data_IF_408732601979
#
_entry.id   IF_408732601979
#
_cell.length_a   1.000
_cell.length_b   1.000
_cell.length_c   1.000
_cell.angle_alpha   90.00
_cell.angle_beta   90.00
_cell.angle_gamma   90.00
#
_symmetry.space_group_name_H-M   'P 1'
#
loop_
_entity.id
_entity.type
_entity.pdbx_description
1 polymer ?
#
# COMPACT_ATOMS: atom_id res chain seq x y z
N UNK A 1 10.43 14.67 -45.52
CA UNK A 1 9.38 14.27 -45.14
C UNK A 1 10.20 13.30 -43.88
N UNK A 2 10.30 13.65 -42.59
CA UNK A 2 11.01 13.09 -42.08
C UNK A 2 10.05 12.02 -40.86
N UNK A 3 9.80 10.77 -41.29
CA UNK A 3 9.29 9.34 -40.55
C UNK A 3 9.41 9.50 -39.15
N UNK A 4 8.44 9.92 -38.20
CA UNK A 4 8.37 9.89 -36.67
C UNK A 4 8.83 8.16 -36.62
N UNK A 5 9.70 7.47 -35.55
CA UNK A 5 10.25 6.40 -35.38
C UNK A 5 9.18 5.63 -34.74
N UNK A 6 8.78 4.30 -35.05
CA UNK A 6 8.02 3.50 -34.92
C UNK A 6 7.62 3.17 -33.04
N UNK A 7 8.96 3.45 -32.38
CA UNK A 7 9.26 3.29 -31.17
C UNK A 7 8.19 3.77 -30.32
N UNK A 8 7.64 5.38 -29.95
CA UNK A 8 6.88 5.93 -29.38
C UNK A 8 5.50 5.46 -29.04
N UNK A 9 4.54 5.15 -29.75
CA UNK A 9 3.49 4.40 -29.76
C UNK A 9 3.66 3.17 -28.57
N UNK A 10 4.41 2.13 -28.07
CA UNK A 10 3.61 1.38 -26.76
C UNK A 10 4.62 2.04 -25.40
N UNK A 11 5.62 3.35 -25.84
CA UNK A 11 5.74 3.76 -24.11
C UNK A 11 4.58 4.94 -24.10
N UNK A 12 4.06 5.53 -25.50
CA UNK A 12 2.66 6.31 -25.16
C UNK A 12 1.67 5.57 -24.28
N UNK A 13 1.28 4.55 -24.83
CA UNK A 13 0.37 3.50 -24.85
C UNK A 13 0.53 2.97 -22.95
N UNK A 14 1.54 2.25 -22.91
CA UNK A 14 1.72 2.40 -21.59
C UNK A 14 2.11 3.26 -20.74
N UNK A 15 2.67 4.27 -20.88
CA UNK A 15 2.29 5.91 -20.00
C UNK A 15 0.82 6.16 -20.02
N UNK A 16 -0.13 6.19 -21.09
CA UNK A 16 -1.62 6.13 -20.84
C UNK A 16 -2.07 5.65 -20.02
N UNK A 17 -2.07 4.03 -19.81
CA UNK A 17 -2.66 3.17 -19.19
C UNK A 17 -2.42 2.91 -17.70
N UNK A 18 -1.03 3.17 -17.36
CA UNK A 18 -0.56 3.23 -16.22
C UNK A 18 -0.78 5.08 -15.66
N UNK A 19 -1.21 6.40 -16.50
CA UNK A 19 -1.96 7.08 -15.78
C UNK A 19 -3.57 7.18 -15.85
N UNK A 20 -3.56 5.95 -16.42
CA UNK A 20 -5.40 5.45 -16.49
C UNK A 20 -5.93 4.74 -15.13
N UNK A 21 -4.53 4.19 -14.94
CA UNK A 21 -4.83 3.07 -13.83
C UNK A 21 -4.40 3.90 -12.24
N UNK A 22 -3.93 5.19 -12.23
CA UNK A 22 -3.41 6.62 -11.23
C UNK A 22 -4.21 7.35 -10.93
N UNK A 23 -5.16 6.85 -11.68
CA UNK A 23 -6.55 8.30 -11.55
C UNK A 23 -7.43 8.34 -10.33
N UNK A 24 -7.10 7.01 -9.40
CA UNK A 24 -7.38 6.92 -8.32
C UNK A 24 -6.95 6.44 -7.17
N UNK A 25 -7.63 5.70 -6.15
CA UNK A 25 -6.29 5.71 -5.18
C UNK A 25 -6.19 4.54 -4.87
N UNK A 26 -6.94 3.03 -5.68
CA UNK A 26 -6.78 2.25 -5.96
C UNK A 26 -5.41 1.88 -6.67
N UNK A 27 -5.37 2.67 -7.98
CA UNK A 27 -3.74 2.68 -8.65
C UNK A 27 -2.61 2.58 -7.54
N UNK A 28 -3.26 3.65 -6.82
CA UNK A 28 -1.82 4.16 -5.93
C UNK A 28 -1.53 3.03 -4.82
N UNK A 29 -2.65 2.23 -4.18
CA UNK A 29 -2.53 1.32 -3.13
C UNK A 29 -2.16 -0.16 -4.26
N UNK A 30 -2.73 -0.15 -5.06
CA UNK A 30 -1.80 -1.65 -5.96
C UNK A 30 -0.36 -1.61 -6.42
N UNK A 31 0.26 -0.27 -6.85
CA UNK A 31 1.69 0.47 -7.11
C UNK A 31 2.39 -0.19 -5.87
N UNK A 32 1.63 0.00 -4.58
CA UNK A 32 2.87 -0.01 -3.19
C UNK A 32 2.56 -1.40 -3.15
N UNK A 33 1.69 -2.21 -3.13
CA UNK A 33 1.62 -3.88 -3.21
C UNK A 33 2.28 -4.21 -3.57
N UNK A 34 2.55 -3.98 -5.43
CA UNK A 34 3.19 -4.49 -6.29
C UNK A 34 4.51 -4.18 -6.13
N UNK A 35 5.54 -3.19 -6.04
CA UNK A 35 6.40 -2.80 -5.31
C UNK A 35 6.65 -3.57 -3.88
N UNK A 36 6.06 -3.58 -3.05
CA UNK A 36 6.63 -4.78 -2.21
C UNK A 36 6.93 -5.89 -2.30
N UNK A 37 5.61 -6.13 -2.56
CA UNK A 37 6.04 -7.62 -3.09
C UNK A 37 6.89 -8.13 -4.21
N UNK A 38 7.34 -7.35 -5.26
CA UNK A 38 8.35 -7.25 -6.22
C UNK A 38 10.05 -7.19 -5.51
N UNK A 39 10.14 -6.33 -4.77
CA UNK A 39 11.42 -5.66 -4.12
C UNK A 39 11.48 -7.27 -3.11
N UNK A 40 10.28 -7.55 -2.28
CA UNK A 40 10.89 -8.84 -1.21
C UNK A 40 11.20 -9.90 -2.21
N UNK A 41 10.74 -10.00 -2.82
CA UNK A 41 10.65 -11.31 -4.04
C UNK A 41 12.59 -11.24 -4.51
N UNK A 42 12.57 -10.37 -4.49
CA UNK A 42 13.91 -10.26 -5.53
C UNK A 42 14.91 -10.07 -4.46
N UNK A 43 15.01 -9.19 -2.70
CA UNK A 43 15.62 -9.90 -1.99
C UNK A 43 15.63 -11.09 -1.44
N UNK A 44 14.34 -11.54 -1.44
CA UNK A 44 14.62 -13.06 -0.77
C UNK A 44 15.67 -13.86 -1.72
N UNK A 45 15.61 -13.37 -3.03
CA UNK A 45 16.33 -14.47 -4.23
C UNK A 45 18.04 -13.83 -4.18
N UNK A 46 17.87 -12.81 -3.65
CA UNK A 46 19.30 -12.42 -3.76
C UNK A 46 19.89 -12.94 -2.99
N UNK A 47 19.46 -13.43 -1.56
CA UNK A 47 20.31 -13.86 -0.10
C UNK A 47 20.05 -14.92 -0.42
N UNK A 48 19.32 -16.10 -0.89
CA UNK A 48 19.83 -17.14 -1.15
C UNK A 48 20.68 -17.87 -1.32
N UNK A 49 21.49 -18.99 -0.75
CA UNK A 49 22.67 -19.64 -0.96
C UNK A 49 23.16 -20.11 -2.28
N UNK A 50 24.18 -19.87 -2.66
CA UNK A 50 24.50 -20.44 -3.52
C UNK A 50 25.54 -21.39 -3.60
N UNK A 51 24.90 -22.66 -4.05
CA UNK A 51 25.64 -24.07 -3.65
C UNK A 51 24.78 -25.12 -3.75
N UNK A 52 23.26 -24.82 -3.67
CA UNK A 52 22.04 -26.28 -4.05
C UNK A 52 21.54 -26.07 -5.43
N UNK A 53 21.97 -26.53 -6.32
CA UNK A 53 21.27 -27.03 -7.75
C UNK A 53 20.41 -25.97 -8.39
N UNK A 54 21.08 -24.80 -9.01
CA UNK A 54 20.88 -23.62 -9.45
C UNK A 54 19.27 -23.61 -9.86
N UNK A 55 18.31 -24.68 -10.19
CA UNK A 55 16.88 -24.47 -10.29
C UNK A 55 16.10 -24.48 -8.67
N UNK A 56 16.52 -25.65 -7.87
CA UNK A 56 15.65 -25.77 -6.67
C UNK A 56 16.17 -24.45 -5.94
N UNK A 57 16.88 -23.82 -5.55
CA UNK A 57 17.89 -22.50 -4.90
C UNK A 57 15.97 -21.74 -4.92
N UNK A 58 15.92 -21.62 -6.33
CA UNK A 58 15.37 -20.26 -6.56
C UNK A 58 13.68 -20.92 -5.99
N UNK A 59 13.02 -21.89 -6.64
CA UNK A 59 12.08 -22.61 -5.91
C UNK A 59 11.99 -22.16 -4.36
N UNK A 60 12.82 -22.78 -4.02
CA UNK A 60 13.08 -22.53 -1.93
C UNK A 60 12.92 -21.32 -1.92
N UNK A 61 13.31 -20.27 -2.60
CA UNK A 61 13.48 -19.31 -2.15
C UNK A 61 11.92 -18.49 -2.24
N UNK A 62 11.42 -18.59 -3.28
CA UNK A 62 10.00 -18.71 -3.70
C UNK A 62 9.41 -18.78 -2.63
N UNK A 63 9.13 -20.35 -2.23
CA UNK A 63 8.29 -21.07 -1.26
C UNK A 63 8.61 -20.04 0.25
N UNK A 64 10.32 -20.41 0.76
CA UNK A 64 10.11 -18.91 1.53
C UNK A 64 9.33 -17.67 2.22
N UNK A 65 9.46 -17.10 0.76
CA UNK A 65 9.02 -15.58 0.47
C UNK A 65 7.62 -15.61 1.10
N UNK A 66 6.84 -16.94 0.05
CA UNK A 66 5.24 -16.67 0.33
C UNK A 66 4.53 -17.43 1.65
N UNK A 67 5.58 -19.06 2.19
CA UNK A 67 5.15 -19.88 3.18
C UNK A 67 6.49 -20.32 4.07
N UNK A 68 6.95 -19.64 4.06
CA UNK A 68 8.55 -20.13 5.33
C UNK A 68 8.01 -19.74 6.49
N UNK A 69 7.18 -19.33 6.80
CA UNK A 69 6.46 -19.17 8.27
C UNK A 69 5.24 -19.04 8.28
N UNK A 70 4.31 -18.72 9.39
CA UNK A 70 2.91 -18.33 9.40
C UNK A 70 3.13 -17.04 9.25
N UNK A 71 4.17 -16.15 9.50
CA UNK A 71 3.86 -14.90 9.43
C UNK A 71 3.73 -14.52 7.83
N UNK A 72 4.94 -14.83 7.47
CA UNK A 72 4.79 -14.76 6.01
C UNK A 72 3.26 -14.75 4.99
N UNK A 73 3.14 -16.28 5.26
CA UNK A 73 1.91 -17.00 5.01
C UNK A 73 0.45 -15.82 5.11
N UNK A 74 0.35 -15.28 6.62
CA UNK A 74 -0.31 -14.29 6.58
C UNK A 74 -0.45 -13.09 5.94
N UNK A 75 1.00 -12.71 6.00
CA UNK A 75 1.53 -11.20 5.08
C UNK A 75 1.16 -11.53 3.56
N UNK A 76 1.46 -13.05 2.60
CA UNK A 76 1.05 -12.78 1.58
C UNK A 76 -0.63 -12.77 1.65
N UNK A 77 -1.30 -13.23 2.23
CA UNK A 77 -2.44 -13.35 2.43
C UNK A 77 -3.68 -11.68 1.98
N UNK A 78 -3.05 -11.30 3.75
CA UNK A 78 -2.75 -9.40 3.71
C UNK A 78 -2.80 -9.18 2.16
N UNK A 79 -1.19 -9.15 1.43
CA UNK A 79 -1.09 -8.72 0.36
C UNK A 79 -2.04 -9.16 -0.95
N UNK A 80 -2.55 -10.36 -0.89
CA UNK A 80 -3.68 -10.54 -1.94
C UNK A 80 -4.91 -9.97 -1.72
N UNK A 81 -5.30 -9.89 -0.62
CA UNK A 81 -6.55 -9.36 0.33
C UNK A 81 -6.35 -7.76 -0.25
N UNK A 82 -5.31 -6.88 0.22
CA UNK A 82 -4.82 -5.48 -0.58
C UNK A 82 -5.14 -5.37 -2.01
N UNK A 83 -4.69 -6.19 -2.97
CA UNK A 83 -4.85 -6.38 -4.00
C UNK A 83 -6.62 -5.80 -4.91
N UNK A 84 -7.03 -7.05 -3.69
CA UNK A 84 -8.48 -7.00 -4.09
C UNK A 84 -9.60 -5.62 -3.81
N UNK A 85 -8.48 -5.23 -2.87
CA UNK A 85 -9.03 -3.66 -2.03
C UNK A 85 -9.13 -2.84 -3.03
N UNK A 86 -7.52 -2.39 -3.62
CA UNK A 86 -7.13 -1.91 -4.42
C UNK A 86 -7.75 -1.50 -6.13
N UNK A 87 -8.32 -2.90 -6.53
CA UNK A 87 -9.33 -3.23 -7.58
C UNK A 87 -10.63 -2.58 -7.53
N UNK A 88 -11.09 -2.75 -6.15
CA UNK A 88 -12.50 -2.47 -5.86
C UNK A 88 -12.26 -0.61 -6.03
N UNK A 89 -11.53 0.09 -5.39
CA UNK A 89 -11.10 1.44 -5.24
C UNK A 89 -10.36 1.96 -7.03
N UNK A 90 -9.89 0.87 -7.58
CA UNK A 90 -9.75 1.62 -9.12
C UNK A 90 -11.06 1.73 -9.98
N UNK A 91 -11.98 0.83 -9.67
CA UNK A 91 -13.47 0.35 -10.49
C UNK A 91 -14.04 1.51 -10.06
N UNK A 92 -13.78 2.02 -8.97
CA UNK A 92 -14.56 2.87 -8.01
C UNK A 92 -14.21 4.49 -8.67
N UNK A 93 -13.31 4.59 -8.88
CA UNK A 93 -12.57 5.84 -9.91
C UNK A 93 -12.47 5.54 -11.18
N UNK A 94 -13.24 4.88 -11.87
CA UNK A 94 -12.80 4.30 -13.45
C UNK A 94 -13.32 5.37 -14.68
N UNK A 95 -14.36 6.03 -13.70
CA UNK A 95 -15.26 6.77 -14.86
C UNK A 95 -16.51 7.53 -14.06
N UNK A 96 -16.60 7.96 -13.31
CA UNK A 96 -17.70 8.86 -12.48
C UNK A 96 -16.72 9.43 -11.48
N UNK A 97 -17.32 11.08 -11.77
CA UNK A 97 -17.33 11.96 -10.71
C UNK A 97 -18.48 12.45 -10.16
N UNK A 98 -19.21 12.24 -8.84
CA UNK A 98 -18.63 11.60 -8.07
C UNK A 98 -18.07 10.20 -8.22
N UNK A 99 -17.13 9.77 -7.64
CA UNK A 99 -16.65 8.23 -7.42
C UNK A 99 -17.81 7.37 -6.79
N UNK A 100 -18.07 6.22 -7.37
CA UNK A 100 -18.57 4.82 -6.93
C UNK A 100 -18.80 4.55 -5.63
N UNK A 101 -19.79 5.05 -4.66
CA UNK A 101 -19.71 4.93 -3.13
C UNK A 101 -19.61 3.44 -2.56
N UNK A 102 -19.99 3.01 -3.69
CA UNK A 102 -20.47 1.03 -3.37
C UNK A 102 -19.23 0.51 -3.07
N UNK A 103 -18.76 0.50 -4.53
CA UNK A 103 -17.35 0.24 -4.05
C UNK A 103 -16.32 0.66 -3.26
N UNK A 104 -16.69 1.87 -3.24
CA UNK A 104 -15.33 2.54 -2.09
C UNK A 104 -15.57 1.98 -0.78
N UNK A 105 -16.63 1.43 -0.34
CA UNK A 105 -17.01 0.85 0.68
C UNK A 105 -16.44 -0.66 0.71
N UNK A 106 -16.80 -1.65 -0.35
CA UNK A 106 -16.54 -2.69 -0.48
C UNK A 106 -14.55 -2.70 -0.23
N UNK A 107 -13.41 -1.56 -1.04
CA UNK A 107 -12.19 -1.63 -1.20
C UNK A 107 -11.90 -1.17 0.74
N UNK A 108 -12.65 -0.31 0.87
CA UNK A 108 -12.57 -0.06 2.74
C UNK A 108 -12.96 -0.97 3.61
N UNK A 109 -13.94 -2.12 3.45
CA UNK A 109 -13.91 -3.46 4.19
C UNK A 109 -12.93 -4.33 3.69
N UNK A 110 -12.50 -4.82 2.28
CA UNK A 110 -11.45 -5.72 1.93
C UNK A 110 -10.09 -4.58 2.42
N UNK A 111 -9.96 -3.72 2.85
CA UNK A 111 -8.78 -3.37 3.20
C UNK A 111 -8.88 -3.38 4.14
N UNK A 112 -9.81 -3.16 5.40
CA UNK A 112 -9.85 -3.87 6.39
C UNK A 112 -9.73 -5.11 6.89
N UNK A 113 -9.90 -6.10 6.07
CA UNK A 113 -9.57 -7.43 6.32
C UNK A 113 -7.91 -7.61 6.02
N UNK A 114 -7.42 -6.96 5.01
CA UNK A 114 -6.13 -6.74 4.87
C UNK A 114 -5.22 -6.19 5.76
N UNK A 115 -5.99 -5.45 6.65
CA UNK A 115 -5.05 -4.75 7.46
C UNK A 115 -5.17 -5.65 9.24
N UNK A 116 -5.98 -6.67 9.46
CA UNK A 116 -6.47 -7.68 10.27
C UNK A 116 -5.41 -8.39 9.89
N UNK A 117 -5.05 -8.86 8.83
CA UNK A 117 -4.05 -9.89 8.15
C UNK A 117 -2.56 -9.32 8.38
N UNK A 118 -2.68 -8.03 8.18
CA UNK A 118 -1.16 -7.64 8.29
C UNK A 118 -0.92 -7.08 9.88
N UNK A 119 -1.71 -7.68 10.81
CA UNK A 119 -1.68 -7.05 12.01
C UNK A 119 -1.11 -8.15 12.55
N UNK A 120 -2.16 -9.27 12.22
CA UNK A 120 -1.20 -11.01 12.75
C UNK A 120 -0.09 -11.62 12.12
N UNK A 121 0.66 -11.02 11.03
CA UNK A 121 1.53 -10.98 10.30
C UNK A 121 2.51 -10.32 10.97
N UNK A 122 2.60 -8.78 11.60
CA UNK A 122 3.33 -8.01 12.01
C UNK A 122 3.46 -8.87 13.70
N UNK A 123 2.55 -9.61 14.32
CA UNK A 123 2.63 -10.23 15.79
C UNK A 123 2.97 -11.03 15.46
N UNK A 124 3.13 -12.46 14.54
CA UNK A 124 3.89 -13.55 14.68
C UNK A 124 5.90 -13.28 14.28
N UNK A 125 5.67 -11.86 13.60
CA UNK A 125 7.48 -11.53 13.43
C UNK A 125 8.14 -11.18 14.10
N UNK A 126 7.05 -10.29 15.13
CA UNK A 126 7.63 -10.03 16.73
C UNK A 126 7.80 -8.46 16.49
N UNK A 127 6.96 -7.70 15.86
CA UNK A 127 6.73 -6.53 15.85
C UNK A 127 5.27 -6.07 16.40
N UNK A 128 4.52 -6.10 17.61
CA UNK A 128 3.65 -5.86 18.16
C UNK A 128 3.44 -3.91 18.28
N UNK A 129 4.02 -3.18 17.67
CA UNK A 129 3.69 -2.07 18.29
C UNK A 129 3.14 -1.56 16.53
N UNK A 130 3.88 -1.90 15.42
CA UNK A 130 3.48 -1.83 13.94
C UNK A 130 1.88 -2.79 13.99
N UNK A 131 2.23 -4.05 14.32
CA UNK A 131 0.61 -4.74 14.56
C UNK A 131 -0.67 -3.73 15.28
N UNK A 132 -0.05 -3.00 16.52
CA UNK A 132 -1.05 -2.07 16.71
C UNK A 132 -1.80 -1.04 16.20
N UNK A 133 -0.94 -0.57 15.50
CA UNK A 133 -0.76 0.71 14.29
C UNK A 133 -1.23 0.57 13.08
N UNK A 134 0.16 -0.07 12.25
CA UNK A 134 -0.23 -0.55 10.38
C UNK A 134 -1.42 -1.91 10.54
N UNK A 135 -1.87 -2.35 11.72
CA UNK A 135 -2.61 -3.71 11.36
C UNK A 135 -4.02 -2.94 12.20
N UNK A 136 -4.26 -3.17 13.75
CA UNK A 136 -5.12 -2.84 14.61
C UNK A 136 -6.23 -1.35 13.87
N UNK A 137 -5.28 -0.35 14.07
CA UNK A 137 -5.77 1.15 14.19
C UNK A 137 -6.19 1.46 12.78
N UNK A 138 -5.48 1.16 11.84
CA UNK A 138 -5.96 0.91 10.40
C UNK A 138 -7.25 -0.12 9.77
N UNK A 139 -7.34 -1.29 10.51
CA UNK A 139 -8.34 -1.62 10.38
C UNK A 139 -9.52 -1.15 11.18
N UNK A 140 -9.37 -0.35 11.81
CA UNK A 140 -10.48 0.31 12.71
C UNK A 140 -11.00 1.28 11.58
N UNK A 141 -9.56 1.92 10.95
CA UNK A 141 -10.09 3.11 10.54
C UNK A 141 -10.72 2.93 8.60
N UNK A 142 -10.46 1.64 8.66
CA UNK A 142 -11.12 0.99 7.12
C UNK A 142 -12.41 0.79 7.43
N UNK A 143 -12.84 0.06 8.58
CA UNK A 143 -13.83 -0.46 8.75
C UNK A 143 -14.99 0.74 9.33
N UNK A 144 -14.75 1.52 10.02
CA UNK A 144 -15.52 2.97 10.58
C UNK A 144 -15.46 3.31 9.05
N UNK A 145 -14.52 3.39 8.29
CA UNK A 145 -15.13 4.14 6.71
C UNK A 145 -16.26 3.24 6.17
N UNK A 146 -16.26 2.24 6.47
CA UNK A 146 -16.67 1.41 5.54
C UNK A 146 -18.78 1.42 6.18
N UNK A 147 -18.60 1.02 7.06
CA UNK A 147 -20.05 1.87 8.06
C UNK A 147 -20.56 3.00 8.32
N UNK A 148 -19.03 3.97 7.85
CA UNK A 148 -19.65 4.98 8.51
C UNK A 148 -20.52 6.22 7.56
N UNK A 149 -21.65 6.79 7.58
CA UNK A 149 -22.15 7.24 6.25
C UNK A 149 -21.64 8.74 6.47
N UNK A 150 -21.03 9.27 5.26
CA UNK A 150 -20.24 10.44 4.83
C UNK A 150 -21.28 11.72 4.83
N UNK A 151 -20.49 12.22 5.57
CA UNK A 151 -21.03 13.99 6.08
C UNK A 151 -21.73 13.54 7.39
N UNK A 152 -22.23 12.71 7.94
CA UNK A 152 -22.78 12.16 9.36
C UNK A 152 -21.94 12.53 10.42
N UNK A 153 -21.98 13.71 11.37
CA UNK A 153 -21.25 13.58 12.74
C UNK A 153 -20.85 12.58 13.31
N UNK A 154 -19.98 12.24 13.54
CA UNK A 154 -19.29 11.33 14.49
C UNK A 154 -19.58 11.78 16.06
N UNK A 155 -20.20 11.27 17.17
CA UNK A 155 -20.22 11.91 18.59
C UNK A 155 -19.06 12.24 18.49
N UNK A 156 -18.56 13.19 19.68
CA UNK A 156 -17.22 14.17 20.14
C UNK A 156 -16.29 14.50 19.30
N UNK A 157 -16.46 13.94 18.05
CA UNK A 157 -15.38 14.53 17.08
C UNK A 157 -15.13 15.73 16.67
N UNK A 158 -14.70 16.95 17.17
CA UNK A 158 -15.35 17.76 16.52
C UNK A 158 -15.43 18.15 14.76
N UNK A 159 -16.52 19.19 14.65
CA UNK A 159 -17.02 19.19 13.17
C UNK A 159 -16.61 19.88 12.29
N UNK A 160 -15.68 20.71 12.53
CA UNK A 160 -14.39 21.77 11.75
C UNK A 160 -12.93 20.21 11.21
N UNK A 161 -12.91 19.29 11.77
CA UNK A 161 -11.94 18.21 11.74
C UNK A 161 -11.94 17.49 10.39
N UNK A 162 -10.82 16.90 10.34
CA UNK A 162 -11.29 15.97 9.12
C UNK A 162 -12.31 14.61 9.21
N UNK A 163 -12.41 14.01 8.55
CA UNK A 163 -13.27 12.36 9.03
C UNK A 163 -12.72 11.52 9.77
N UNK A 164 -13.08 11.32 11.03
CA UNK A 164 -11.94 10.42 12.04
C UNK A 164 -11.17 9.34 11.39
N UNK A 165 -11.85 8.23 10.84
CA UNK A 165 -12.08 7.07 10.60
C UNK A 165 -11.00 6.95 9.49
N UNK A 166 -10.83 8.22 8.17
CA UNK A 166 -9.97 8.50 7.47
C UNK A 166 -8.31 8.96 7.92
N UNK A 167 -9.12 9.92 8.97
CA UNK A 167 -7.51 10.45 10.02
C UNK A 167 -6.57 9.09 10.33
N UNK A 168 -7.67 7.94 10.86
CA UNK A 168 -7.20 7.26 11.81
C UNK A 168 -5.94 6.22 10.65
N UNK A 169 -6.73 6.06 9.78
CA UNK A 169 -5.92 5.24 8.52
C UNK A 169 -4.61 5.84 8.01
N UNK A 170 -4.46 7.04 8.19
CA UNK A 170 -3.65 8.24 7.87
C UNK A 170 -2.41 8.08 8.52
N UNK A 171 -3.04 8.25 9.99
CA UNK A 171 -2.04 8.13 10.91
C UNK A 171 -1.29 7.25 11.07
N UNK A 172 -1.72 5.46 10.96
CA UNK A 172 -1.47 4.48 11.16
C UNK A 172 0.01 4.28 10.96
N UNK A 173 0.36 5.19 9.31
CA UNK A 173 1.22 4.79 8.55
C UNK A 173 2.34 5.50 9.34
N UNK A 174 1.99 6.50 10.20
CA UNK A 174 3.27 6.94 10.80
C UNK A 174 4.39 6.28 11.56
N UNK A 175 4.26 5.36 12.61
CA UNK A 175 4.72 4.68 12.90
C UNK A 175 5.92 4.04 12.00
N UNK A 176 4.99 3.38 11.06
CA UNK A 176 5.86 2.40 10.47
C UNK A 176 6.69 2.98 8.88
N UNK A 177 6.56 4.35 8.97
CA UNK A 177 7.33 5.40 8.01
C UNK A 177 8.05 5.93 8.97
N UNK A 178 8.19 6.02 10.16
CA UNK A 178 9.20 6.75 11.04
C UNK A 178 10.45 5.32 11.40
N UNK A 179 9.80 4.24 11.11
CA UNK A 179 10.43 2.60 11.61
C UNK A 179 11.49 2.65 10.07
N UNK A 180 10.87 3.39 8.88
CA UNK A 180 11.58 2.94 7.95
C UNK A 180 13.00 3.82 7.48
N UNK A 181 12.50 5.34 8.14
CA UNK A 181 13.39 6.12 8.04
C UNK A 181 14.14 5.69 9.27
N UNK A 182 14.10 5.18 9.98
CA UNK A 182 15.40 4.81 10.92
C UNK A 182 16.07 3.90 10.42
N UNK A 183 15.73 3.19 9.73
CA UNK A 183 16.50 1.83 9.26
C UNK A 183 17.00 2.26 7.90
N UNK A 184 16.38 3.66 7.19
CA UNK A 184 17.52 3.78 6.39
C UNK A 184 18.35 4.69 6.59
N UNK A 185 18.20 5.46 7.45
CA UNK A 185 19.45 5.99 8.55
C UNK A 185 20.32 5.00 8.85
N UNK A 186 20.17 4.06 9.59
CA UNK A 186 21.49 3.09 9.81
C UNK A 186 21.69 2.07 8.20
N UNK A 187 20.54 1.78 7.45
CA UNK A 187 21.19 1.50 6.44
C UNK A 187 22.72 2.61 5.75
N UNK A 188 22.24 4.04 5.75
CA UNK A 188 23.38 4.61 4.75
C UNK A 188 24.41 4.76 5.85
N UNK A 189 24.64 4.51 7.15
CA UNK A 189 25.99 4.93 7.76
C UNK A 189 26.16 3.64 7.44
N UNK A 190 26.26 2.44 7.17
CA UNK A 190 26.65 1.22 6.79
C UNK A 190 27.34 1.52 5.17
N UNK A 191 26.27 2.18 4.60
CA UNK A 191 26.92 2.53 3.13
C UNK A 191 28.58 3.51 3.24
N UNK A 192 28.13 4.41 4.28
CA UNK A 192 28.84 5.14 4.43
C UNK A 192 30.58 4.72 4.56
N UNK A 193 30.23 3.68 5.60
CA UNK A 193 31.56 2.54 6.47
C UNK A 193 32.00 1.96 5.44
N UNK A 194 31.65 1.83 4.12
CA UNK A 194 31.91 1.23 2.91
C UNK A 194 31.48 -0.19 3.12
N UNK A 195 30.20 -0.47 3.50
CA UNK A 195 29.23 -1.65 3.59
C UNK A 195 28.61 -1.46 1.89
N UNK A 196 27.58 -2.64 1.52
CA UNK A 196 26.72 -3.02 0.49
C UNK A 196 25.87 -1.66 0.59
N UNK A 197 25.47 -1.58 -0.62
CA UNK A 197 24.71 -0.68 -1.30
C UNK A 197 22.95 -1.38 -1.22
N UNK A 198 23.47 -2.49 -1.32
CA UNK A 198 21.97 -3.27 -1.29
C UNK A 198 21.39 -2.77 0.15
N UNK A 199 21.65 -3.02 1.34
CA UNK A 199 20.89 -2.66 2.66
C UNK A 199 20.11 -1.39 2.47
N UNK A 200 20.60 -0.51 1.47
CA UNK A 200 19.28 0.51 1.16
C UNK A 200 18.06 0.12 0.69
N UNK A 201 17.73 -0.93 0.15
CA UNK A 201 16.70 -1.47 -1.04
C UNK A 201 15.50 -1.76 -0.27
N UNK A 202 15.13 -2.33 0.94
CA UNK A 202 14.12 -2.92 1.92
C UNK A 202 13.26 -1.29 2.13
N UNK A 203 14.31 -0.30 3.39
CA UNK A 203 14.08 1.05 3.72
C UNK A 203 13.69 1.42 2.85
N UNK A 204 14.62 2.28 1.43
CA UNK A 204 13.74 2.96 0.44
C UNK A 204 12.63 2.52 -0.27
N UNK A 205 12.39 0.63 -0.62
CA UNK A 205 11.02 0.37 -1.04
C UNK A 205 10.19 0.64 0.18
N UNK A 206 10.24 0.45 1.05
CA UNK A 206 9.32 0.40 2.25
C UNK A 206 8.53 2.11 2.15
N UNK A 207 9.22 3.03 2.34
CA UNK A 207 8.97 4.44 2.03
C UNK A 207 8.68 4.93 0.84
N UNK A 208 8.60 3.95 -0.18
CA UNK A 208 8.29 4.61 -1.65
C UNK A 208 6.66 3.58 -1.51
N UNK A 209 6.58 2.45 -1.16
CA UNK A 209 5.24 2.22 -0.70
C UNK A 209 4.12 2.62 0.64
N UNK A 210 4.68 3.51 1.43
CA UNK A 210 3.96 4.28 2.31
C UNK A 210 3.66 5.88 1.57
N UNK A 211 4.53 6.27 1.23
CA UNK A 211 4.16 7.21 -0.23
C UNK A 211 3.13 7.06 -0.82
N UNK A 212 2.68 6.01 -1.89
CA UNK A 212 2.22 5.45 -2.77
C UNK A 212 0.70 5.68 -1.95
N UNK A 213 1.12 4.59 -0.60
CA UNK A 213 -0.32 4.52 -0.06
C UNK A 213 -1.13 5.62 0.94
N UNK A 214 -0.10 6.44 1.16
CA UNK A 214 -0.34 7.76 1.70
C UNK A 214 -1.21 9.13 0.71
N UNK A 215 -0.84 8.85 -0.32
CA UNK A 215 -1.24 9.38 -1.42
C UNK A 215 -2.62 8.86 -1.93
N UNK A 216 -2.50 7.31 -1.27
CA UNK A 216 -3.88 7.11 -1.71
C UNK A 216 -4.96 7.28 -0.89
N UNK A 217 -4.40 7.46 0.55
CA UNK A 217 -5.67 7.69 1.60
C UNK A 217 -6.14 9.18 1.59
N UNK A 218 -4.93 9.87 1.38
CA UNK A 218 -5.08 11.42 0.86
C UNK A 218 -6.60 11.46 -0.17
N UNK A 219 -6.25 11.00 -1.22
CA UNK A 219 -7.51 11.18 -1.92
C UNK A 219 -8.75 10.56 -1.50
N UNK A 220 -8.94 9.46 -0.80
CA UNK A 220 -10.34 8.95 -0.05
C UNK A 220 -10.92 10.36 0.96
N UNK A 221 -10.49 11.36 1.38
CA UNK A 221 -10.73 12.35 2.53
C UNK A 221 -12.06 13.12 1.71
N UNK A 222 -11.85 13.07 0.03
CA UNK A 222 -12.80 13.73 -0.64
C UNK A 222 -14.14 12.85 -1.39
N UNK A 223 -14.70 12.00 -0.87
CA UNK A 223 -15.35 11.06 -1.15
C UNK A 223 -17.09 11.18 -0.52
N UNK A 224 -17.58 11.74 -1.23
CA UNK A 224 -18.96 11.54 -0.56
C UNK A 224 -19.65 12.80 0.15
N UNK A 225 -18.46 13.76 0.03
CA UNK A 225 -18.77 15.51 0.33
C UNK A 225 -19.89 15.82 -0.79
N UNK A 226 -20.98 16.55 -0.70
CA UNK A 226 -21.57 17.21 -1.59
C UNK A 226 -20.60 18.38 -2.18
N UNK A 227 -20.24 18.82 -2.82
CA UNK A 227 -19.96 20.21 -3.90
C UNK A 227 -21.21 21.17 -3.15
N UNK A 228 -20.65 22.34 -2.63
CA UNK A 228 -21.52 23.35 -1.80
C UNK A 228 -21.20 23.92 -2.91
N UNK A 229 -21.93 23.67 -4.53
CA UNK A 229 -21.93 24.71 -5.85
C UNK A 229 -22.89 26.48 -4.88
N UNK A 230 -21.34 27.07 -4.88
CA UNK A 230 -21.86 28.58 -3.98
C UNK A 230 -21.78 29.44 -4.73
N UNK A 231 -23.43 29.13 -5.40
CA UNK A 231 -24.24 30.20 -5.66
C UNK A 231 -24.45 31.07 -5.06
N UNK A 232 -23.64 32.35 -4.99
CA UNK A 232 -23.52 33.52 -4.70
C UNK A 232 -22.93 34.14 -5.99
#
# INVERSE_FOLDING_TARGET
MVTAPANLVPLAQFASALRSRMRGPGGYYNSGNALGLVVGFAIQIADAPVGLQEGSAVITAMMDHFAGSRGTVALTLATLVFFCGGEAYHRAWARQDPPDLALNRLGDFLSGLGAIGLGIALLLLGDPLLAATSGLLHALGKFGSTFHTPGTQVPVWPAAWPDPFRSAVLASRLPAILAAAVALGWALQEVWLGGSFAVLAMPLTLLGCYALWTRADLLLFGVGIPRQISTC
#
